data_IF_742513682445
#
_entry.id   IF_742513682445
#
_cell.length_a   1.000
_cell.length_b   1.000
_cell.length_c   1.000
_cell.angle_alpha   90.00
_cell.angle_beta   90.00
_cell.angle_gamma   90.00
#
_symmetry.space_group_name_H-M   'P 1'
#
loop_
_entity.id
_entity.type
_entity.pdbx_description
1 polymer ?
#
# COMPACT_ATOMS: atom_id res chain seq x y z
N UNK A 1 4.89 0.91 28.26
CA UNK A 1 5.25 1.55 27.17
C UNK A 1 6.69 0.99 26.90
N UNK A 2 6.66 0.16 25.64
CA UNK A 2 7.94 0.07 25.06
C UNK A 2 8.51 1.47 23.99
N UNK A 3 9.71 1.99 24.70
CA UNK A 3 10.22 2.85 23.86
C UNK A 3 10.89 2.12 22.57
N UNK A 4 10.53 2.40 21.40
CA UNK A 4 11.46 1.67 20.42
C UNK A 4 12.55 2.62 20.46
N UNK A 5 13.59 1.90 21.28
CA UNK A 5 15.15 3.00 21.13
C UNK A 5 15.60 2.96 19.58
N UNK A 6 16.30 4.35 19.14
CA UNK A 6 17.06 4.60 18.19
C UNK A 6 17.60 3.08 17.12
N UNK A 7 17.97 2.14 17.79
CA UNK A 7 18.30 0.66 17.44
C UNK A 7 17.63 -0.05 17.04
N UNK A 8 16.44 0.16 16.98
CA UNK A 8 15.41 -1.01 16.24
C UNK A 8 14.68 -0.29 14.66
N UNK A 9 15.43 0.88 14.57
CA UNK A 9 15.48 1.46 13.26
C UNK A 9 16.06 0.95 12.19
N UNK A 10 17.44 0.66 13.13
CA UNK A 10 18.14 -0.11 11.74
C UNK A 10 18.05 -1.97 11.88
N UNK A 11 17.73 -2.32 12.44
CA UNK A 11 17.37 -3.48 13.02
C UNK A 11 16.03 -4.13 11.63
N UNK A 12 14.55 -3.16 11.58
CA UNK A 12 13.60 -2.61 10.76
C UNK A 12 14.33 -2.78 9.40
N UNK A 13 15.03 -1.86 9.05
CA UNK A 13 15.87 -1.28 8.04
C UNK A 13 16.56 -2.53 7.75
N UNK A 14 17.15 -3.65 8.15
CA UNK A 14 18.25 -4.71 7.76
C UNK A 14 16.99 -5.61 7.57
N UNK A 15 16.07 -6.03 8.61
CA UNK A 15 15.23 -7.04 8.15
C UNK A 15 14.42 -6.64 7.11
N UNK A 16 14.06 -5.45 6.84
CA UNK A 16 13.44 -5.35 5.27
C UNK A 16 14.10 -5.33 3.83
N UNK A 17 15.35 -5.09 3.88
CA UNK A 17 15.99 -5.68 2.94
C UNK A 17 16.59 -6.75 3.01
N UNK A 18 16.61 -7.68 4.28
CA UNK A 18 16.68 -8.88 3.95
C UNK A 18 15.48 -9.77 3.28
N UNK A 19 14.43 -8.83 3.51
CA UNK A 19 13.10 -9.15 3.43
C UNK A 19 12.91 -9.24 1.46
N UNK A 20 13.04 -8.25 0.96
CA UNK A 20 13.23 -7.73 0.11
C UNK A 20 14.40 -8.57 -0.87
N UNK A 21 15.26 -9.41 -0.34
CA UNK A 21 16.09 -9.96 -1.20
C UNK A 21 15.71 -11.40 -1.15
N UNK A 22 15.14 -11.76 0.02
CA UNK A 22 14.71 -13.21 0.09
C UNK A 22 13.29 -13.42 -1.08
N UNK A 23 12.81 -12.46 -0.70
CA UNK A 23 11.70 -12.56 -2.52
C UNK A 23 12.00 -12.31 -3.92
N UNK A 24 12.95 -11.61 -3.65
CA UNK A 24 13.76 -11.51 -4.99
C UNK A 24 14.54 -13.24 -5.45
N UNK A 25 15.06 -14.01 -4.47
CA UNK A 25 15.69 -15.02 -4.79
C UNK A 25 14.65 -16.32 -5.02
N UNK A 26 13.57 -16.12 -3.88
CA UNK A 26 12.56 -17.61 -3.77
C UNK A 26 11.91 -17.04 -5.33
N UNK A 27 11.76 -15.95 -5.93
CA UNK A 27 10.61 -15.92 -7.37
C UNK A 27 8.97 -15.89 -7.34
N UNK A 28 8.71 -15.41 -8.01
CA UNK A 28 7.45 -14.89 -8.01
C UNK A 28 6.28 -15.29 -7.64
N UNK A 29 5.80 -16.76 -7.65
CA UNK A 29 5.01 -17.97 -7.13
C UNK A 29 5.21 -17.92 -5.85
N UNK A 30 6.33 -17.83 -5.19
CA UNK A 30 6.58 -18.17 -3.82
C UNK A 30 6.00 -16.96 -2.93
N UNK A 31 6.76 -15.39 -3.56
CA UNK A 31 6.48 -14.38 -3.14
C UNK A 31 5.10 -13.75 -3.22
N UNK A 32 4.11 -14.05 -4.48
CA UNK A 32 2.68 -13.99 -4.17
C UNK A 32 2.25 -14.70 -3.72
N UNK A 33 2.53 -16.08 -3.01
CA UNK A 33 1.48 -17.29 -2.14
C UNK A 33 1.86 -16.67 -0.65
N UNK A 34 2.94 -16.40 -0.14
CA UNK A 34 3.41 -16.73 0.73
C UNK A 34 3.73 -15.31 1.48
N UNK A 35 4.21 -14.46 0.79
CA UNK A 35 4.20 -12.75 1.04
C UNK A 35 3.08 -12.19 1.23
N UNK A 36 2.40 -12.10 -0.05
CA UNK A 36 1.71 -11.08 -0.38
C UNK A 36 -0.08 -11.77 -0.17
N UNK A 37 -0.37 -12.87 -0.56
CA UNK A 37 -1.64 -13.60 -0.29
C UNK A 37 -1.24 -14.02 1.46
N UNK A 38 -0.17 -14.38 1.97
CA UNK A 38 -0.57 -15.00 3.15
C UNK A 38 -0.03 -13.99 4.41
N UNK A 39 1.09 -13.27 4.69
CA UNK A 39 1.37 -12.32 4.80
C UNK A 39 1.04 -10.91 5.18
N UNK A 40 0.81 -9.98 3.97
CA UNK A 40 0.31 -8.81 4.04
C UNK A 40 -1.55 -8.28 4.24
N UNK A 41 -1.92 -9.69 3.43
CA UNK A 41 -3.17 -9.41 3.55
C UNK A 41 -3.67 -10.16 5.24
N UNK A 42 -3.06 -11.14 5.68
CA UNK A 42 -3.73 -11.48 7.38
C UNK A 42 -3.00 -10.78 8.28
N UNK A 43 -1.92 -9.69 7.91
CA UNK A 43 -1.41 -8.81 8.97
C UNK A 43 -2.36 -7.42 8.69
N UNK A 44 -2.73 -7.33 7.60
CA UNK A 44 -4.00 -6.29 7.31
C UNK A 44 -5.37 -6.43 7.74
N UNK A 45 -5.91 -7.74 8.15
CA UNK A 45 -6.98 -7.58 8.37
C UNK A 45 -6.99 -7.87 9.55
N UNK A 46 -5.80 -8.53 10.90
CA UNK A 46 -5.51 -8.59 11.95
C UNK A 46 -5.24 -6.91 12.45
N UNK A 47 -5.33 -5.80 11.46
CA UNK A 47 -4.85 -4.39 11.93
C UNK A 47 -6.05 -4.07 12.01
N UNK A 48 -7.15 -4.21 10.49
CA UNK A 48 -8.55 -3.63 10.65
C UNK A 48 -9.64 -4.09 11.44
N UNK A 49 -9.33 -5.29 11.77
CA UNK A 49 -10.75 -5.85 13.14
C UNK A 49 -10.01 -5.27 14.32
N UNK A 50 -8.75 -4.90 14.59
CA UNK A 50 -8.40 -4.47 15.93
C UNK A 50 -9.41 -2.93 16.08
N UNK A 51 -9.75 -3.15 17.91
CA UNK A 51 -10.25 -1.98 18.30
C UNK A 51 -9.92 -1.04 19.60
N UNK A 52 -8.59 -1.55 19.80
CA UNK A 52 -7.91 -0.75 20.72
C UNK A 52 -6.60 0.56 20.12
N UNK A 53 -6.71 1.44 20.32
CA UNK A 53 -6.24 2.45 20.13
C UNK A 53 -4.37 2.06 20.27
N UNK A 54 -3.84 1.66 21.86
CA UNK A 54 -2.65 1.25 21.81
C UNK A 54 -1.99 0.21 21.27
N UNK A 55 -3.05 -0.85 20.81
CA UNK A 55 -2.55 -1.96 19.55
C UNK A 55 -2.31 -1.07 18.12
N UNK A 56 -3.09 -0.46 18.11
CA UNK A 56 -3.09 0.26 16.66
C UNK A 56 -1.93 0.58 15.88
N UNK A 57 -1.00 1.31 16.87
CA UNK A 57 0.01 2.04 16.54
C UNK A 57 0.82 0.79 15.86
N UNK A 58 1.66 -0.03 16.68
CA UNK A 58 2.41 -1.01 16.98
C UNK A 58 1.91 -1.77 15.87
N UNK A 59 0.48 -2.21 14.90
CA UNK A 59 -0.08 -2.93 14.23
C UNK A 59 0.48 -2.15 12.95
N UNK A 60 0.27 -0.32 13.45
CA UNK A 60 -0.01 -0.34 11.72
C UNK A 60 1.84 -0.11 11.41
N UNK A 61 2.82 0.41 12.29
CA UNK A 61 4.19 0.41 12.04
C UNK A 61 4.41 -1.19 10.84
N UNK A 62 3.94 -2.62 11.07
CA UNK A 62 3.75 -3.53 11.20
C UNK A 62 3.78 -3.83 9.28
N UNK A 63 2.42 -3.17 9.25
CA UNK A 63 1.66 -2.86 8.03
C UNK A 63 2.29 -1.83 7.20
N UNK A 64 3.05 -0.33 7.28
CA UNK A 64 3.59 0.21 6.69
C UNK A 64 4.43 -0.62 6.40
N UNK A 65 5.65 -1.55 7.15
CA UNK A 65 6.47 -1.97 6.41
C UNK A 65 6.48 -2.79 5.53
N UNK A 66 5.42 -3.63 5.67
CA UNK A 66 5.07 -5.09 4.43
C UNK A 66 4.51 -4.11 3.47
N UNK A 67 4.03 -3.04 3.27
CA UNK A 67 3.64 -2.54 2.14
C UNK A 67 4.58 -1.99 1.25
N UNK A 68 5.78 -1.14 1.97
CA UNK A 68 7.00 -0.86 1.75
C UNK A 68 8.18 -1.86 1.21
N UNK A 69 8.04 -3.13 1.77
CA UNK A 69 8.64 -4.27 1.17
C UNK A 69 7.84 -4.70 -0.12
N UNK A 70 6.78 -4.61 -0.20
CA UNK A 70 5.95 -5.06 -1.04
C UNK A 70 6.13 -3.85 -2.57
N UNK A 71 6.52 -2.65 -2.43
CA UNK A 71 6.53 -1.46 -2.91
C UNK A 71 8.23 -1.72 -3.67
N UNK A 72 9.13 -2.10 -2.72
CA UNK A 72 10.15 -2.66 -3.15
C UNK A 72 10.55 -3.47 -4.25
N UNK A 73 9.97 -4.38 -4.03
CA UNK A 73 10.19 -5.89 -4.65
C UNK A 73 9.37 -5.79 -6.25
N UNK A 74 8.12 -5.10 -6.37
CA UNK A 74 7.16 -4.86 -7.17
C UNK A 74 8.40 -4.18 -8.36
N UNK A 75 9.33 -3.71 -7.83
CA UNK A 75 10.21 -2.85 -8.93
C UNK A 75 10.97 -3.80 -9.63
N UNK A 76 11.29 -5.12 -8.86
CA UNK A 76 12.43 -5.96 -9.48
C UNK A 76 11.71 -7.05 -10.60
N UNK A 77 10.65 -7.39 -9.67
CA UNK A 77 9.42 -8.66 -9.56
C UNK A 77 7.88 -8.31 -9.49
N UNK A 78 7.52 -8.57 -10.99
CA UNK A 78 6.13 -8.26 -11.25
C UNK A 78 5.32 -9.21 -10.72
N UNK A 79 4.10 -8.60 -10.19
CA UNK A 79 3.05 -9.44 -9.90
C UNK A 79 2.29 -9.72 -10.76
N UNK A 80 1.45 -10.81 -10.51
CA UNK A 80 0.67 -11.17 -11.61
C UNK A 80 -0.81 -10.57 -11.11
N UNK A 81 -1.56 -10.25 -12.50
CA UNK A 81 -2.51 -9.02 -11.99
C UNK A 81 -3.71 -9.40 -10.87
N UNK A 82 -3.90 -11.07 -10.92
CA UNK A 82 -4.53 -11.69 -10.06
C UNK A 82 -4.24 -10.92 -8.44
N UNK A 83 -3.01 -11.08 -8.12
CA UNK A 83 -2.62 -10.82 -7.01
C UNK A 83 -2.49 -9.51 -6.79
N UNK A 84 -2.20 -8.63 -7.52
CA UNK A 84 -2.68 -7.36 -7.60
C UNK A 84 -3.58 -6.69 -7.58
N UNK A 85 -5.11 -7.20 -7.82
CA UNK A 85 -6.32 -7.21 -7.71
C UNK A 85 -6.65 -7.67 -6.59
N UNK A 86 -6.38 -8.68 -6.45
CA UNK A 86 -6.77 -8.89 -4.35
C UNK A 86 -5.98 -8.30 -3.41
N UNK A 87 -4.52 -7.75 -3.58
CA UNK A 87 -4.41 -6.51 -2.76
C UNK A 87 -5.12 -5.54 -2.93
N UNK A 88 -5.11 -4.91 -3.78
CA UNK A 88 -6.11 -3.59 -4.26
C UNK A 88 -7.42 -3.80 -3.65
N UNK A 89 -8.02 -5.02 -3.81
CA UNK A 89 -9.69 -5.31 -3.02
C UNK A 89 -9.57 -5.87 -1.61
N UNK A 90 -8.77 -6.86 -1.04
CA UNK A 90 -9.20 -6.73 0.20
C UNK A 90 -7.97 -6.09 1.19
N UNK A 91 -7.16 -5.73 0.73
CA UNK A 91 -5.69 -4.72 1.53
C UNK A 91 -5.86 -2.97 1.51
N UNK A 92 -5.59 -2.59 -0.14
CA UNK A 92 -5.85 -1.16 0.42
C UNK A 92 -7.09 -0.54 -0.04
N UNK A 93 -8.42 -1.32 -0.39
CA UNK A 93 -9.32 -0.97 0.23
C UNK A 93 -9.76 -0.41 1.62
N UNK A 94 -9.17 -1.77 2.32
CA UNK A 94 -9.12 -1.43 3.95
C UNK A 94 -8.95 -0.46 4.74
N UNK A 95 -7.43 -0.53 4.18
CA UNK A 95 -7.06 0.23 4.90
C UNK A 95 -7.66 1.61 4.68
N UNK A 96 -7.58 1.94 3.70
CA UNK A 96 -8.26 3.42 3.01
C UNK A 96 -9.01 3.98 3.99
N UNK A 97 -10.38 2.85 3.76
CA UNK A 97 -11.81 3.01 4.56
C UNK A 97 -10.99 3.16 6.55
N UNK A 98 -10.62 2.53 6.74
CA UNK A 98 -9.68 2.30 8.37
C UNK A 98 -9.58 3.82 8.95
N UNK A 99 -9.05 4.59 8.03
CA UNK A 99 -8.76 5.78 8.78
C UNK A 99 -7.89 5.74 10.08
N UNK A 100 -6.37 6.24 9.88
CA UNK A 100 -5.15 5.98 10.55
C UNK A 100 -4.90 7.38 10.74
N UNK A 101 -4.50 7.57 12.03
CA UNK A 101 -4.00 8.88 12.85
C UNK A 101 -2.23 8.75 12.05
N UNK A 102 -2.10 7.73 11.71
CA UNK A 102 -0.79 7.26 11.22
C UNK A 102 -0.58 7.34 10.27
N UNK A 103 0.15 8.81 9.41
CA UNK A 103 0.48 9.58 8.30
C UNK A 103 1.45 8.38 7.31
N UNK A 104 2.26 8.03 8.45
CA UNK A 104 3.65 6.79 7.94
C UNK A 104 2.42 5.74 6.83
N UNK A 105 1.73 5.65 7.54
CA UNK A 105 1.33 4.40 6.99
C UNK A 105 0.21 4.70 5.79
N UNK A 106 -0.56 5.80 5.92
CA UNK A 106 -1.26 6.34 4.74
C UNK A 106 -0.93 6.41 3.53
N UNK A 107 0.51 7.20 3.71
CA UNK A 107 1.86 7.10 2.53
C UNK A 107 2.40 6.05 2.29
N UNK A 108 2.12 4.97 3.03
CA UNK A 108 2.58 3.60 2.04
C UNK A 108 1.10 3.30 1.30
N UNK A 109 0.33 3.17 1.76
CA UNK A 109 -1.04 2.61 1.28
C UNK A 109 -1.04 3.72 -0.20
N UNK A 110 -1.21 4.96 0.08
CA UNK A 110 -0.84 5.45 -1.52
C UNK A 110 0.07 4.92 -1.79
N UNK A 111 1.77 5.10 -2.25
CA UNK A 111 2.61 4.50 -2.51
C UNK A 111 2.03 3.35 -3.41
N UNK A 112 1.49 1.97 -2.77
CA UNK A 112 1.21 1.14 -2.75
C UNK A 112 -0.21 1.28 -3.81
N UNK A 113 -1.14 1.62 -3.92
CA UNK A 113 -2.35 2.76 -4.69
C UNK A 113 -1.09 2.99 -6.60
N UNK A 114 -0.74 3.78 -5.86
CA UNK A 114 0.46 4.29 -7.05
C UNK A 114 0.68 3.01 -8.25
N UNK A 115 1.72 1.96 -7.58
CA UNK A 115 2.65 1.07 -7.89
C UNK A 115 1.15 -0.14 -8.45
N UNK A 116 0.23 -0.02 -8.33
CA UNK A 116 -0.78 -1.00 -8.92
C UNK A 116 -1.72 -0.33 -9.62
N UNK A 117 -1.70 0.74 -10.02
CA UNK A 117 -2.70 1.49 -10.59
C UNK A 117 -2.88 1.11 -12.14
N UNK A 118 -1.17 0.47 -13.08
CA UNK A 118 -1.51 0.13 -14.46
C UNK A 118 -2.03 -1.17 -14.23
N UNK A 119 -2.51 -2.05 -12.94
CA UNK A 119 -3.15 -3.33 -13.37
C UNK A 119 -4.50 -2.94 -13.20
N UNK A 120 -5.09 -1.94 -12.09
CA UNK A 120 -6.13 -1.93 -11.78
C UNK A 120 -6.89 -0.71 -11.66
N UNK A 121 -6.72 0.70 -12.79
CA UNK A 121 -6.22 1.66 -12.77
C UNK A 121 -7.79 2.18 -12.29
N UNK A 122 -8.96 1.86 -12.92
CA UNK A 122 -10.51 2.54 -12.28
C UNK A 122 -10.22 2.42 -10.87
N UNK A 123 -10.21 1.35 -10.23
CA UNK A 123 -10.76 1.43 -8.58
C UNK A 123 -8.89 1.72 -7.78
N UNK A 124 -7.93 1.81 -8.09
CA UNK A 124 -6.23 2.39 -7.78
C UNK A 124 -7.05 4.11 -7.76
N UNK A 125 -7.45 4.89 -8.90
CA UNK A 125 -7.95 6.30 -8.71
C UNK A 125 -9.39 6.39 -8.07
N UNK A 126 -10.35 5.49 -7.52
CA UNK A 126 -11.13 5.60 -7.36
C UNK A 126 -10.92 5.93 -5.57
N UNK A 127 -10.16 4.72 -5.19
CA UNK A 127 -9.54 5.04 -3.44
C UNK A 127 -8.52 5.55 -3.03
N UNK A 128 -7.41 6.41 -4.26
CA UNK A 128 -6.60 7.47 -4.15
C UNK A 128 -7.71 8.65 -3.74
N UNK A 129 -8.45 8.72 -4.93
CA UNK A 129 -9.14 10.06 -4.84
C UNK A 129 -10.35 9.94 -3.48
N UNK A 130 -10.62 9.06 -2.91
CA UNK A 130 -11.56 8.98 -1.53
C UNK A 130 -10.14 9.01 -0.34
N UNK A 131 -9.23 8.97 -0.52
CA UNK A 131 -8.19 9.13 0.31
C UNK A 131 -7.47 10.84 0.84
N UNK A 132 -7.56 11.06 -0.76
CA UNK A 132 -7.32 12.54 -1.31
C UNK A 132 -7.91 13.19 -0.33
N UNK A 133 -9.53 13.32 -0.73
CA UNK A 133 -10.77 13.72 0.02
C UNK A 133 -11.07 13.97 1.65
N UNK A 134 -10.45 12.80 2.00
CA UNK A 134 -10.20 12.68 3.38
C UNK A 134 -9.40 13.24 4.15
N UNK A 135 -8.13 13.70 3.34
CA UNK A 135 -6.55 13.50 3.79
C UNK A 135 -6.19 15.34 3.23
N UNK A 136 -7.53 16.26 3.01
CA UNK A 136 -7.17 17.70 2.69
C UNK A 136 -6.43 18.38 3.44
N UNK A 137 -5.43 19.08 2.88
CA UNK A 137 -4.99 19.87 3.73
C UNK A 137 -3.40 19.38 4.58
N UNK A 138 -3.46 18.08 4.46
CA UNK A 138 -2.53 17.26 5.43
C UNK A 138 -1.40 16.48 4.44
N UNK A 139 -1.50 16.89 2.85
CA UNK A 139 -0.88 15.82 2.34
C UNK A 139 0.67 16.32 2.09
N UNK A 140 1.55 15.62 2.21
CA UNK A 140 2.77 16.00 1.61
C UNK A 140 3.12 16.37 0.26
N UNK A 141 3.75 17.61 0.07
CA UNK A 141 3.47 18.59 -1.23
C UNK A 141 4.64 17.48 -2.41
N UNK A 142 4.96 16.81 -2.21
CA UNK A 142 6.07 15.30 -2.85
C UNK A 142 4.96 14.10 -3.48
N UNK A 143 4.21 14.15 -2.36
CA UNK A 143 3.13 12.63 -2.63
C UNK A 143 2.09 13.53 -3.30
N UNK A 144 1.30 14.24 -3.71
CA UNK A 144 0.53 15.37 -4.31
C UNK A 144 0.71 15.63 -5.71
N UNK A 145 2.14 15.91 -5.84
CA UNK A 145 2.74 15.45 -6.88
C UNK A 145 2.90 14.67 -8.13
N UNK A 146 3.17 13.48 -7.41
CA UNK A 146 3.01 12.03 -7.30
C UNK A 146 1.66 11.78 -7.88
N UNK A 147 0.94 11.88 -6.99
CA UNK A 147 -0.88 11.88 -7.00
C UNK A 147 -1.42 12.27 -8.77
N UNK A 148 -1.02 13.68 -8.81
CA UNK A 148 -1.40 14.52 -9.67
C UNK A 148 -0.87 13.57 -11.24
N UNK A 149 0.46 13.45 -11.39
CA UNK A 149 0.81 12.91 -12.46
C UNK A 149 0.62 11.69 -12.70
N UNK A 150 0.02 11.07 -11.66
CA UNK A 150 -0.32 9.05 -12.04
C UNK A 150 -1.18 9.91 -12.88
N UNK A 151 -2.56 10.44 -11.77
CA UNK A 151 -3.81 10.28 -12.37
C UNK A 151 -3.87 10.81 -14.09
N UNK A 152 -3.30 12.03 -14.08
CA UNK A 152 -2.47 12.26 -15.56
C UNK A 152 -2.20 11.33 -16.73
N UNK A 153 -1.76 10.60 -15.92
CA UNK A 153 -0.94 9.09 -16.82
C UNK A 153 -1.80 8.26 -17.57
N UNK A 154 -2.83 7.58 -16.17
CA UNK A 154 -3.77 7.05 -16.50
C UNK A 154 -4.88 7.47 -16.79
N UNK A 155 -5.13 8.93 -16.99
CA UNK A 155 -6.40 9.26 -18.08
C UNK A 155 -5.93 9.38 -19.59
N UNK A 156 -4.96 9.21 -19.88
CA UNK A 156 -4.50 9.12 -21.48
C UNK A 156 -4.49 7.46 -21.24
N UNK A 157 -4.40 6.33 -20.32
CA UNK A 157 -4.37 4.88 -20.48
C UNK A 157 -5.76 4.09 -20.30
N UNK A 158 -6.86 5.00 -19.95
CA UNK A 158 -8.26 4.82 -19.59
C UNK A 158 -8.93 5.49 -21.17
N UNK A 159 -9.23 4.62 -22.07
CA UNK A 159 -10.13 5.26 -23.10
C UNK A 159 -11.48 5.95 -22.88
N UNK A 160 -11.42 7.14 -22.77
CA UNK A 160 -12.76 8.19 -22.74
C UNK A 160 -13.95 7.40 -21.55
N UNK A 161 -13.87 8.51 -20.24
CA UNK A 161 -15.04 8.73 -20.12
C UNK A 161 -15.66 9.84 -21.25
N UNK A 162 -15.92 9.08 -22.28
CA UNK A 162 -18.17 9.72 -22.59
C UNK A 162 -18.71 8.62 -22.26
N UNK A 163 -19.90 9.26 -22.27
CA UNK A 163 -20.78 7.78 -21.59
C UNK A 163 -20.74 8.09 -20.33
N UNK A 164 -22.08 9.16 -19.28
CA UNK A 164 -23.34 9.58 -19.66
C UNK A 164 -23.51 11.05 -19.27
N UNK A 165 -23.68 11.80 -20.23
CA UNK A 165 -24.98 12.87 -19.86
C UNK A 165 -26.21 12.16 -19.70
N UNK A 166 -27.18 12.53 -18.72
CA UNK A 166 -28.55 12.02 -18.76
C UNK A 166 -28.93 13.10 -17.63
#
# INVERSE_FOLDING_TARGET
>A
MATVKLGDRDKVHELSLAMELLLAHKGDKWSEDQFIKRLIVSSTMKFVDNKTAEETAAKSAVVSCLLNIFISVQRIQACSPNTVSILVSQVLTKLVHKQSEDMSLELSVVEALIRASPYCPVKCLDLMRKWQDTNKGRIPAHTFSKLQFVRSTLSKMVPGKNICKS
#
